data_IF_394195383595
#
_entry.id   IF_394195383595
#
_cell.length_a   1.000
_cell.length_b   1.000
_cell.length_c   1.000
_cell.angle_alpha   90.00
_cell.angle_beta   90.00
_cell.angle_gamma   90.00
#
_symmetry.space_group_name_H-M   'P 1'
#
loop_
_entity.id
_entity.type
_entity.pdbx_description
1 polymer ?
#
# COMPACT_ATOMS: atom_id res chain seq x y z
N UNK A 1 -26.47 -34.80 48.38
CA UNK A 1 -25.19 -34.10 47.74
C UNK A 1 -25.72 -34.50 46.10
N UNK A 2 -26.35 -35.57 45.75
CA UNK A 2 -26.70 -35.38 44.63
C UNK A 2 -27.60 -33.83 43.56
N UNK A 3 -27.95 -33.48 44.11
CA UNK A 3 -28.62 -31.90 44.07
C UNK A 3 -27.73 -30.82 44.02
N UNK A 4 -26.61 -30.74 44.47
CA UNK A 4 -25.67 -29.52 44.46
C UNK A 4 -24.68 -30.32 43.51
N UNK A 5 -24.42 -31.64 42.98
CA UNK A 5 -23.61 -31.86 41.66
C UNK A 5 -24.59 -31.43 40.17
N UNK A 6 -25.95 -31.89 40.40
CA UNK A 6 -26.24 -31.63 38.98
C UNK A 6 -26.86 -29.71 38.98
N UNK A 7 -26.52 -29.17 39.74
CA UNK A 7 -26.51 -27.48 39.91
C UNK A 7 -25.43 -27.29 39.37
N UNK A 8 -23.92 -27.42 39.93
CA UNK A 8 -22.53 -27.04 39.46
C UNK A 8 -22.38 -27.65 38.09
N UNK A 9 -23.13 -28.74 37.53
CA UNK A 9 -22.39 -29.74 36.20
C UNK A 9 -23.63 -28.87 35.23
N UNK A 10 -25.26 -27.83 35.34
CA UNK A 10 -25.96 -27.20 34.96
C UNK A 10 -24.62 -26.01 34.53
N UNK A 11 -24.30 -25.47 36.04
CA UNK A 11 -23.78 -23.88 35.59
C UNK A 11 -22.32 -24.26 34.54
N UNK A 12 -21.89 -25.24 34.81
CA UNK A 12 -20.45 -25.63 34.06
C UNK A 12 -20.77 -25.54 33.02
N UNK A 13 -22.22 -26.11 32.19
CA UNK A 13 -22.60 -26.18 30.78
C UNK A 13 -23.20 -25.29 30.23
N UNK A 14 -23.86 -24.02 31.28
CA UNK A 14 -24.51 -22.92 30.74
C UNK A 14 -23.29 -21.85 30.36
N UNK A 15 -21.99 -21.66 31.48
CA UNK A 15 -20.84 -21.43 31.21
C UNK A 15 -19.96 -21.89 29.69
N UNK A 16 -20.15 -22.72 29.43
CA UNK A 16 -19.21 -23.35 28.11
C UNK A 16 -20.43 -22.80 26.85
N UNK A 17 -21.30 -22.87 26.90
CA UNK A 17 -22.44 -22.38 26.19
C UNK A 17 -22.67 -21.09 25.39
N UNK A 18 -21.78 -20.23 26.75
CA UNK A 18 -22.09 -18.74 26.75
C UNK A 18 -20.55 -18.06 25.96
N UNK A 19 -19.49 -19.74 26.70
CA UNK A 19 -18.22 -19.01 25.97
C UNK A 19 -18.04 -19.45 24.42
N UNK A 20 -18.99 -20.65 24.23
CA UNK A 20 -19.17 -20.87 22.40
C UNK A 20 -19.94 -19.93 21.55
N UNK A 21 -20.69 -19.15 22.54
CA UNK A 21 -21.74 -18.07 21.40
C UNK A 21 -20.38 -17.02 20.97
N UNK A 22 -19.67 -16.66 22.39
CA UNK A 22 -19.07 -15.57 22.13
C UNK A 22 -17.48 -15.67 20.98
N UNK A 23 -17.67 -16.72 21.31
CA UNK A 23 -16.35 -17.73 20.22
C UNK A 23 -17.18 -17.19 18.60
N UNK A 24 -17.93 -17.56 18.45
CA UNK A 24 -18.50 -17.64 16.91
C UNK A 24 -19.39 -16.38 16.90
N UNK A 25 -19.74 -15.15 17.56
CA UNK A 25 -19.88 -14.32 17.61
C UNK A 25 -18.60 -13.03 17.38
N UNK A 26 -17.50 -13.14 17.72
CA UNK A 26 -16.04 -12.83 17.53
C UNK A 26 -15.65 -13.47 16.39
N UNK A 27 -16.11 -14.66 15.57
CA UNK A 27 -15.58 -15.18 14.91
C UNK A 27 -16.48 -14.36 13.41
N UNK A 28 -17.86 -14.73 13.49
CA UNK A 28 -18.58 -13.81 12.52
C UNK A 28 -18.19 -12.43 12.40
N UNK A 29 -18.41 -11.49 13.41
CA UNK A 29 -17.56 -10.14 13.11
C UNK A 29 -16.54 -10.06 12.25
N UNK A 30 -15.00 -10.78 12.60
CA UNK A 30 -13.98 -11.15 12.21
C UNK A 30 -14.07 -11.25 10.37
N UNK A 31 -15.24 -12.08 10.31
CA UNK A 31 -15.58 -12.53 8.34
C UNK A 31 -16.08 -11.38 8.29
N UNK A 32 -17.09 -10.55 8.44
CA UNK A 32 -17.70 -9.11 8.41
C UNK A 32 -16.66 -8.13 8.07
N UNK A 33 -15.45 -8.36 9.04
CA UNK A 33 -14.88 -6.60 8.22
C UNK A 33 -14.11 -7.12 7.32
N UNK A 34 -13.57 -8.76 7.45
CA UNK A 34 -12.59 -9.17 5.97
C UNK A 34 -13.71 -8.85 4.88
N UNK A 35 -14.38 -9.05 4.70
CA UNK A 35 -15.29 -9.23 3.65
C UNK A 35 -15.75 -7.75 3.40
N UNK A 36 -15.95 -6.81 4.24
CA UNK A 36 -16.18 -5.43 4.28
C UNK A 36 -14.92 -4.67 3.57
N UNK A 37 -13.70 -4.82 4.13
CA UNK A 37 -12.63 -4.33 3.70
C UNK A 37 -12.32 -4.74 2.12
N UNK A 38 -12.02 -5.79 1.97
CA UNK A 38 -11.96 -6.67 0.56
C UNK A 38 -12.87 -6.00 -0.46
N UNK A 39 -14.01 -5.53 -0.16
CA UNK A 39 -15.00 -5.33 -1.11
C UNK A 39 -14.58 -3.85 -1.54
N UNK A 40 -14.13 -3.36 -0.31
CA UNK A 40 -13.88 -1.61 -0.59
C UNK A 40 -12.59 -1.54 -1.47
N UNK A 41 -11.93 -2.27 -1.18
CA UNK A 41 -10.46 -2.75 -1.85
C UNK A 41 -10.60 -2.85 -3.40
N UNK A 42 -11.89 -3.71 -3.46
CA UNK A 42 -12.00 -4.09 -4.40
C UNK A 42 -12.73 -2.89 -5.60
N UNK A 43 -13.51 -2.11 -4.89
CA UNK A 43 -14.33 -1.36 -5.79
C UNK A 43 -13.26 0.33 -5.71
N UNK A 44 -12.33 0.08 -4.64
CA UNK A 44 -11.65 1.37 -5.02
C UNK A 44 -10.39 0.78 -6.15
N UNK A 45 -9.98 -0.53 -6.28
CA UNK A 45 -9.07 -0.84 -7.51
C UNK A 45 -10.12 -0.51 -8.73
N UNK A 46 -11.31 -0.98 -8.83
CA UNK A 46 -12.23 -0.88 -10.18
C UNK A 46 -12.66 0.22 -10.36
N UNK A 47 -12.44 0.93 -9.44
CA UNK A 47 -13.02 2.78 -9.95
C UNK A 47 -11.77 3.43 -10.43
N UNK A 48 -10.41 3.13 -9.88
CA UNK A 48 -9.07 3.79 -10.28
C UNK A 48 -8.90 3.59 -11.82
N UNK A 49 -9.36 1.90 -12.13
CA UNK A 49 -8.55 1.38 -13.27
C UNK A 49 -9.88 1.84 -14.19
N UNK A 50 -10.61 2.04 -14.03
CA UNK A 50 -12.05 2.73 -14.79
C UNK A 50 -11.83 3.98 -15.45
N UNK A 51 -11.15 5.11 -14.12
CA UNK A 51 -10.92 5.83 -14.08
C UNK A 51 -9.51 6.70 -15.30
N UNK A 52 -8.39 5.43 -14.83
CA UNK A 52 -7.65 5.47 -15.70
C UNK A 52 -7.49 5.27 -17.44
N UNK A 53 -8.57 4.13 -17.29
CA UNK A 53 -8.93 3.97 -18.91
C UNK A 53 -9.87 5.01 -19.32
N UNK A 54 -10.43 5.75 -19.02
CA UNK A 54 -11.23 6.73 -19.17
C UNK A 54 -10.37 7.89 -19.68
N UNK A 55 -9.06 8.06 -18.82
CA UNK A 55 -8.62 9.57 -19.02
C UNK A 55 -7.81 8.97 -20.25
N UNK A 56 -7.04 7.64 -20.72
CA UNK A 56 -5.93 7.10 -21.56
C UNK A 56 -6.63 7.26 -22.89
N UNK A 57 -7.97 7.50 -23.16
CA UNK A 57 -8.58 8.03 -24.14
C UNK A 57 -8.65 9.28 -24.29
N UNK A 58 -8.45 10.24 -23.64
CA UNK A 58 -8.47 11.88 -23.61
C UNK A 58 -7.14 12.35 -24.21
N UNK A 59 -6.62 13.14 -25.12
CA UNK A 59 -5.27 13.04 -25.65
C UNK A 59 -5.44 14.66 -24.91
N UNK A 60 -3.87 14.81 -24.84
CA UNK A 60 -3.59 16.20 -24.16
C UNK A 60 -3.85 16.98 -25.30
N UNK A 61 -4.11 18.42 -25.05
CA UNK A 61 -4.62 19.26 -26.02
C UNK A 61 -3.19 19.96 -27.07
N UNK A 62 -2.10 19.45 -26.32
CA UNK A 62 -0.21 20.33 -26.27
C UNK A 62 0.44 19.15 -26.78
N UNK A 63 -0.27 17.76 -27.47
CA UNK A 63 0.20 16.85 -28.03
C UNK A 63 1.96 16.29 -27.00
N UNK A 64 1.71 16.89 -25.69
CA UNK A 64 2.98 16.19 -24.84
C UNK A 64 3.15 14.92 -24.65
N UNK A 65 4.30 13.88 -24.92
CA UNK A 65 4.09 12.61 -24.22
C UNK A 65 4.19 12.22 -22.67
N UNK A 66 3.80 11.74 -21.82
CA UNK A 66 4.35 11.52 -20.83
C UNK A 66 5.92 11.56 -20.09
N UNK A 67 6.43 11.57 -21.42
CA UNK A 67 8.18 11.52 -21.19
C UNK A 67 8.11 13.04 -21.24
N UNK A 68 7.38 14.01 -22.25
CA UNK A 68 7.98 15.38 -22.38
C UNK A 68 7.35 15.98 -21.22
N UNK A 69 6.08 15.81 -20.49
CA UNK A 69 5.78 16.15 -19.52
C UNK A 69 6.28 15.67 -18.33
N UNK A 70 6.93 15.11 -18.10
CA UNK A 70 8.05 14.49 -16.91
C UNK A 70 9.61 15.09 -17.19
N UNK A 71 10.05 15.73 -18.19
CA UNK A 71 11.12 15.99 -18.82
C UNK A 71 10.61 17.67 -18.48
N UNK A 72 9.59 18.37 -18.85
CA UNK A 72 9.17 19.82 -18.33
C UNK A 72 8.81 20.09 -17.14
N UNK A 73 8.58 19.32 -16.25
CA UNK A 73 8.39 19.29 -14.84
C UNK A 73 9.65 19.35 -13.99
N UNK A 74 10.34 18.75 -14.40
CA UNK A 74 11.19 18.43 -13.57
C UNK A 74 12.44 19.81 -13.82
N UNK A 75 12.67 20.23 -15.47
CA UNK A 75 12.75 21.36 -15.81
C UNK A 75 12.20 22.71 -14.75
N UNK A 76 10.83 22.66 -15.04
CA UNK A 76 10.10 24.01 -14.22
C UNK A 76 10.97 24.26 -12.96
N UNK A 77 10.75 22.95 -12.22
CA UNK A 77 11.23 22.67 -10.58
C UNK A 77 12.95 23.01 -10.60
N UNK A 78 13.71 23.07 -11.95
CA UNK A 78 15.20 23.33 -11.39
C UNK A 78 16.16 22.10 -11.14
N UNK A 79 15.12 20.69 -11.58
CA UNK A 79 16.13 19.56 -11.27
C UNK A 79 16.59 18.98 -12.50
N UNK A 80 17.96 19.20 -12.53
CA UNK A 80 18.53 18.44 -14.03
C UNK A 80 19.38 16.92 -13.88
N UNK A 81 19.21 16.61 -12.88
CA UNK A 81 20.49 15.67 -12.22
C UNK A 81 19.72 14.77 -12.25
N UNK A 82 18.13 14.08 -12.46
CA UNK A 82 17.47 13.08 -12.77
C UNK A 82 16.63 12.93 -14.47
N UNK A 83 16.78 11.23 -14.76
CA UNK A 83 16.67 10.89 -15.74
C UNK A 83 15.51 10.44 -15.83
N UNK A 84 14.62 10.74 -17.19
CA UNK A 84 13.47 10.08 -17.61
C UNK A 84 13.40 8.82 -18.24
N UNK A 85 13.22 7.76 -17.97
CA UNK A 85 13.57 6.82 -18.77
C UNK A 85 12.09 5.59 -19.11
N UNK A 86 12.21 4.80 -19.75
CA UNK A 86 11.41 3.91 -20.17
C UNK A 86 11.54 2.42 -19.73
N UNK A 87 10.45 1.73 -18.76
CA UNK A 87 10.52 0.43 -18.00
C UNK A 87 9.41 -0.48 -18.39
N UNK A 88 9.73 -1.58 -19.04
CA UNK A 88 8.68 -2.64 -19.22
C UNK A 88 7.59 -2.81 -17.90
N UNK A 89 6.23 -3.29 -18.69
CA UNK A 89 5.42 -3.57 -17.72
C UNK A 89 4.51 -2.52 -17.48
N UNK A 90 2.94 -3.26 -17.04
CA UNK A 90 2.16 -1.98 -17.01
C UNK A 90 1.92 -1.58 -15.75
N UNK A 91 1.75 -0.30 -15.31
CA UNK A 91 1.61 0.64 -13.92
C UNK A 91 2.82 0.18 -13.27
N UNK A 92 4.39 -0.05 -14.34
CA UNK A 92 5.67 -0.56 -13.42
C UNK A 92 6.23 1.34 -13.19
N UNK A 93 5.31 2.45 -13.08
CA UNK A 93 5.74 3.70 -13.09
C UNK A 93 6.46 3.95 -11.53
N UNK A 94 7.49 4.54 -11.53
CA UNK A 94 8.03 4.89 -10.33
C UNK A 94 9.48 5.87 -10.36
N UNK A 95 9.40 6.30 -9.26
CA UNK A 95 11.02 7.36 -9.04
C UNK A 95 11.81 6.44 -8.44
N UNK A 96 12.62 6.70 -8.55
CA UNK A 96 14.13 5.76 -7.72
C UNK A 96 15.34 6.56 -7.91
N UNK A 97 15.16 7.20 -6.30
CA UNK A 97 16.02 7.99 -5.59
C UNK A 97 17.44 7.35 -5.99
N UNK A 98 17.67 6.25 -5.64
CA UNK A 98 19.13 6.05 -5.41
C UNK A 98 19.52 5.99 -6.91
N UNK A 99 19.39 5.95 -7.81
CA UNK A 99 20.05 6.18 -9.60
C UNK A 99 18.99 7.69 -10.07
N UNK A 100 18.53 8.16 -9.73
CA UNK A 100 18.14 9.62 -10.06
C UNK A 100 17.38 9.54 -11.30
N UNK A 101 16.55 8.57 -11.36
CA UNK A 101 15.25 8.36 -12.18
C UNK A 101 14.04 7.96 -12.20
N UNK A 102 13.32 8.69 -13.12
CA UNK A 102 11.98 8.24 -13.31
C UNK A 102 11.59 7.86 -14.28
N UNK A 103 11.02 5.98 -13.34
CA UNK A 103 10.79 5.39 -14.73
C UNK A 103 9.60 5.21 -14.75
N UNK A 104 9.42 5.30 -16.38
CA UNK A 104 7.86 5.44 -16.75
C UNK A 104 7.39 3.88 -17.42
N UNK A 105 6.49 3.38 -17.45
CA UNK A 105 6.02 2.22 -17.99
C UNK A 105 5.80 2.98 -19.09
N UNK A 106 5.72 1.59 -20.60
CA UNK A 106 5.93 2.24 -22.44
C UNK A 106 4.49 3.00 -22.39
N UNK A 107 3.63 2.55 -21.51
CA UNK A 107 1.84 2.80 -21.98
C UNK A 107 1.52 4.24 -21.46
N UNK A 108 2.77 4.59 -20.42
CA UNK A 108 2.72 6.24 -19.93
C UNK A 108 3.65 7.04 -20.86
N UNK A 109 5.31 6.41 -21.20
CA UNK A 109 6.57 6.63 -21.66
C UNK A 109 5.66 7.58 -22.99
N UNK A 110 5.27 6.98 -23.40
CA UNK A 110 4.99 7.54 -25.51
C UNK A 110 3.44 7.88 -25.54
N UNK A 111 2.44 8.07 -24.54
CA UNK A 111 1.18 8.17 -24.32
C UNK A 111 1.11 9.69 -24.34
N UNK A 112 0.21 10.49 -25.30
CA UNK A 112 -0.28 11.89 -25.06
C UNK A 112 -1.66 11.91 -24.53
N UNK A 113 -1.66 11.13 -23.26
CA UNK A 113 -2.89 11.34 -22.65
C UNK A 113 -3.08 11.68 -21.26
N UNK A 114 -4.51 12.44 -21.05
CA UNK A 114 -3.96 13.16 -20.02
C UNK A 114 -3.69 12.14 -18.45
N UNK A 115 -4.16 10.80 -18.79
CA UNK A 115 -4.05 9.93 -17.29
C UNK A 115 -2.38 9.80 -17.68
N UNK A 116 -1.29 9.53 -19.16
CA UNK A 116 -0.15 9.28 -18.97
C UNK A 116 0.65 10.53 -18.28
N UNK A 117 0.21 12.08 -18.22
CA UNK A 117 0.45 12.70 -18.21
C UNK A 117 0.58 13.12 -16.42
N UNK A 118 -0.57 13.04 -16.23
CA UNK A 118 -1.27 12.24 -14.37
C UNK A 118 0.02 12.13 -13.87
N UNK A 119 0.18 10.63 -14.19
CA UNK A 119 1.54 9.38 -13.98
C UNK A 119 2.76 10.43 -13.69
N UNK A 120 3.00 10.49 -14.86
CA UNK A 120 4.72 11.03 -15.20
C UNK A 120 4.73 12.63 -13.77
N UNK A 121 3.94 13.17 -14.30
CA UNK A 121 3.77 13.89 -12.92
C UNK A 121 3.86 14.02 -11.46
N UNK A 122 2.96 12.78 -11.58
CA UNK A 122 2.67 12.09 -9.87
C UNK A 122 4.37 11.77 -9.45
N UNK A 123 5.70 10.69 -10.47
CA UNK A 123 6.60 10.73 -10.11
C UNK A 123 7.52 11.55 -9.69
N UNK A 124 6.90 12.62 -10.88
CA UNK A 124 8.33 13.69 -10.83
C UNK A 124 7.68 14.66 -9.31
N UNK A 125 6.84 14.33 -8.98
CA UNK A 125 6.37 14.55 -7.41
C UNK A 125 7.18 14.18 -6.32
N UNK A 126 7.38 12.90 -6.45
CA UNK A 126 8.57 12.42 -5.74
C UNK A 126 10.12 12.68 -5.91
N UNK A 127 10.64 13.24 -7.33
CA UNK A 127 11.68 13.68 -7.35
C UNK A 127 11.81 14.75 -6.99
N UNK A 128 10.90 15.92 -6.73
CA UNK A 128 10.48 16.86 -6.16
C UNK A 128 10.60 17.32 -4.87
N UNK A 129 9.98 16.02 -4.18
CA UNK A 129 10.17 15.42 -2.47
C UNK A 129 11.82 15.45 -2.34
N UNK A 130 12.23 14.69 -3.02
CA UNK A 130 13.43 13.98 -2.76
C UNK A 130 14.51 15.55 -3.12
N UNK A 131 14.54 16.61 -3.96
CA UNK A 131 15.22 17.56 -4.34
C UNK A 131 14.65 18.49 -2.61
N UNK A 132 13.91 18.62 -2.31
CA UNK A 132 13.41 19.71 -1.30
C UNK A 132 13.47 18.77 0.19
N UNK A 133 14.33 17.17 0.18
CA UNK A 133 14.41 16.97 1.61
C UNK A 133 13.25 16.91 1.93
N UNK A 134 12.22 16.43 1.60
CA UNK A 134 11.05 16.10 2.31
C UNK A 134 11.54 15.04 3.36
N UNK A 135 10.91 15.35 5.25
CA UNK A 135 11.35 14.86 6.61
C UNK A 135 10.30 13.19 5.51
N UNK A 136 9.09 12.98 5.61
CA UNK A 136 8.80 11.85 4.88
C UNK A 136 9.00 10.64 4.53
N UNK A 137 9.53 11.47 2.98
CA UNK A 137 10.10 10.20 2.30
C UNK A 137 11.28 9.94 2.56
N UNK A 138 12.16 10.78 3.37
CA UNK A 138 13.31 10.24 3.85
C UNK A 138 13.22 9.00 4.65
N UNK A 139 11.79 9.60 5.88
CA UNK A 139 11.37 7.73 6.74
C UNK A 139 10.91 6.96 6.19
N UNK A 140 10.18 7.08 5.20
CA UNK A 140 10.00 6.12 3.90
C UNK A 140 10.77 5.31 3.42
N UNK A 141 12.09 6.12 2.51
CA UNK A 141 13.25 5.27 2.44
C UNK A 141 13.96 5.07 2.89
N UNK A 142 14.49 5.41 4.50
CA UNK A 142 14.95 3.97 5.87
C UNK A 142 14.42 3.13 5.82
N UNK A 143 12.71 3.07 5.81
CA UNK A 143 12.53 2.05 6.48
C UNK A 143 12.24 0.81 5.44
N UNK A 144 12.18 1.06 3.61
CA UNK A 144 11.80 0.49 2.56
C UNK A 144 13.07 -0.83 2.83
N UNK A 145 14.13 -1.18 3.18
CA UNK A 145 14.97 -1.76 3.32
C UNK A 145 14.36 -3.00 3.93
N UNK A 146 13.99 -2.25 5.49
CA UNK A 146 13.24 -3.55 6.75
C UNK A 146 12.35 -3.71 6.27
N UNK A 147 11.14 -3.08 5.55
CA UNK A 147 9.50 -3.57 5.63
C UNK A 147 10.14 -4.61 4.02
N UNK A 148 10.45 -4.32 3.07
CA UNK A 148 10.88 -5.22 2.22
C UNK A 148 11.51 -7.20 2.77
N UNK A 149 12.40 -6.73 3.57
CA UNK A 149 12.65 -7.94 3.97
C UNK A 149 11.03 -8.87 4.83
N UNK A 150 10.74 -7.86 6.02
CA UNK A 150 9.68 -8.19 6.65
C UNK A 150 8.21 -8.92 5.76
N UNK A 151 8.13 -8.00 4.50
CA UNK A 151 6.93 -8.44 3.21
C UNK A 151 7.04 -9.49 3.09
N UNK A 152 8.43 -10.03 2.77
CA UNK A 152 8.76 -11.28 2.20
C UNK A 152 8.59 -12.54 2.58
N UNK A 153 8.63 -12.23 4.41
CA UNK A 153 8.81 -13.30 5.53
C UNK A 153 7.73 -13.22 6.08
N UNK A 154 6.86 -12.16 6.21
CA UNK A 154 6.01 -12.24 7.23
C UNK A 154 4.37 -13.48 7.48
N UNK A 155 4.02 -13.85 6.19
CA UNK A 155 3.56 -14.31 5.81
C UNK A 155 3.92 -16.10 6.42
N UNK A 156 5.44 -16.75 5.96
CA UNK A 156 5.80 -17.85 6.22
C UNK A 156 6.05 -17.67 7.93
N UNK A 157 6.35 -16.94 8.94
CA UNK A 157 6.49 -16.49 10.02
C UNK A 157 5.21 -17.01 10.36
N UNK A 158 4.09 -16.29 10.53
CA UNK A 158 2.77 -16.06 11.31
C UNK A 158 2.08 -17.45 10.51
N UNK A 159 2.11 -18.09 9.46
CA UNK A 159 1.98 -19.63 9.61
C UNK A 159 2.85 -20.55 10.57
N UNK A 160 3.82 -20.92 10.29
CA UNK A 160 4.58 -21.50 11.12
C UNK A 160 4.18 -20.87 12.54
N UNK A 161 4.24 -19.54 13.16
CA UNK A 161 3.89 -19.36 14.77
C UNK A 161 2.64 -19.60 14.77
N UNK A 162 1.93 -20.33 14.08
CA UNK A 162 0.30 -20.48 14.22
C UNK A 162 0.72 -22.06 14.30
N UNK A 163 1.24 -22.96 13.63
CA UNK A 163 1.38 -24.35 13.90
C UNK A 163 2.46 -24.27 15.12
N UNK A 164 3.29 -23.57 15.03
CA UNK A 164 3.95 -23.85 16.98
C UNK A 164 3.61 -23.32 18.34
N UNK A 165 2.73 -22.65 17.94
CA UNK A 165 2.26 -21.72 18.84
C UNK A 165 2.34 -22.61 20.06
N UNK A 166 1.95 -23.45 20.59
CA UNK A 166 2.01 -24.21 21.86
C UNK A 166 3.72 -24.90 22.65
N UNK A 167 4.44 -24.25 21.50
CA UNK A 167 5.80 -24.64 22.13
C UNK A 167 6.82 -23.34 21.96
N UNK A 168 6.36 -22.72 21.11
CA UNK A 168 6.99 -21.26 20.73
C UNK A 168 6.37 -20.32 20.05
N UNK A 169 5.39 -19.88 21.11
CA UNK A 169 4.61 -18.37 21.17
C UNK A 169 5.18 -17.16 21.02
N UNK A 170 6.83 -17.15 20.95
CA UNK A 170 7.55 -16.18 20.47
C UNK A 170 7.46 -15.86 18.87
N UNK A 171 7.12 -16.84 18.20
CA UNK A 171 7.04 -17.05 16.46
C UNK A 171 6.38 -16.59 16.05
N UNK A 172 4.97 -16.56 16.78
CA UNK A 172 4.34 -16.12 16.31
C UNK A 172 4.28 -14.46 16.73
N UNK A 173 4.37 -14.11 17.37
CA UNK A 173 4.50 -12.67 18.53
C UNK A 173 5.74 -11.87 17.41
N UNK A 174 6.61 -12.38 17.17
CA UNK A 174 7.66 -11.65 15.89
C UNK A 174 7.14 -11.77 14.58
N UNK A 175 5.92 -12.41 14.60
CA UNK A 175 5.54 -12.25 12.97
C UNK A 175 4.55 -11.19 13.19
N UNK A 176 3.93 -10.93 14.12
CA UNK A 176 2.55 -10.02 14.81
C UNK A 176 3.53 -8.64 14.83
N UNK A 177 5.06 -8.67 15.32
CA UNK A 177 5.43 -7.38 15.09
C UNK A 177 5.58 -6.99 13.98
N UNK A 178 6.48 -7.79 13.21
CA UNK A 178 6.77 -7.53 11.45
C UNK A 178 5.54 -7.20 10.89
N UNK A 179 4.56 -7.92 11.06
CA UNK A 179 3.33 -7.05 10.60
C UNK A 179 2.63 -5.83 10.49
N UNK A 180 2.63 -6.06 11.83
CA UNK A 180 2.60 -4.05 12.90
C UNK A 180 3.25 -3.09 12.37
N UNK A 181 4.73 -3.17 11.64
CA UNK A 181 5.94 -2.80 11.19
C UNK A 181 5.61 -2.34 9.60
N UNK A 182 4.52 -3.43 8.91
CA UNK A 182 4.40 -3.33 7.64
C UNK A 182 3.64 -2.34 7.36
N UNK A 183 2.08 -2.28 8.56
CA UNK A 183 1.16 -1.31 8.85
C UNK A 183 1.72 -0.17 9.04
N UNK A 184 2.37 0.10 10.35
CA UNK A 184 2.82 1.61 10.22
C UNK A 184 3.85 2.10 8.88
N UNK A 185 4.35 1.42 8.19
CA UNK A 185 4.94 1.92 7.09
C UNK A 185 3.98 2.13 6.13
N UNK A 186 3.07 1.80 6.14
CA UNK A 186 2.19 2.19 5.12
C UNK A 186 1.15 3.90 5.34
N UNK A 187 1.25 3.85 6.58
CA UNK A 187 0.54 4.74 7.31
C UNK A 187 1.62 5.97 6.76
N UNK A 188 2.95 5.87 7.06
CA UNK A 188 3.77 6.96 6.86
C UNK A 188 4.18 6.78 5.12
N UNK A 189 4.09 5.78 4.54
CA UNK A 189 3.54 6.18 3.08
C UNK A 189 2.18 7.45 2.45
N UNK A 190 1.98 6.95 3.13
CA UNK A 190 0.00 7.32 2.56
C UNK A 190 0.27 9.41 2.80
N UNK A 191 0.74 10.12 3.32
CA UNK A 191 1.33 11.73 3.63
C UNK A 191 2.12 11.62 1.99
N UNK A 192 3.38 11.16 2.47
CA UNK A 192 4.22 11.12 0.91
C UNK A 192 3.56 10.99 -0.55
N UNK A 193 2.86 9.91 -0.91
CA UNK A 193 2.01 9.69 -2.04
C UNK A 193 1.13 11.02 -1.99
N UNK A 194 0.15 11.81 -0.99
CA UNK A 194 -0.98 12.96 -0.95
C UNK A 194 -0.15 13.98 -1.36
N UNK A 195 1.32 13.97 -0.59
CA UNK A 195 2.10 15.52 -0.93
C UNK A 195 2.49 15.05 -2.88
N UNK A 196 3.27 13.53 -2.88
CA UNK A 196 3.84 13.80 -4.58
C UNK A 196 2.54 14.58 -5.33
N UNK A 197 1.07 13.60 -5.21
CA UNK A 197 -0.12 14.38 -5.84
C UNK A 197 -0.46 15.73 -6.17
N UNK A 198 -0.23 16.34 -5.19
CA UNK A 198 -0.66 17.25 -4.71
C UNK A 198 0.58 18.44 -5.17
N UNK A 199 1.87 17.95 -5.27
CA UNK A 199 2.75 18.79 -5.89
C UNK A 199 2.43 18.64 -8.08
N UNK A 200 2.00 17.54 -8.01
CA UNK A 200 1.76 16.86 -10.08
C UNK A 200 0.64 18.27 -10.16
N UNK A 201 -0.39 18.01 -8.99
CA UNK A 201 -1.63 18.67 -9.53
C UNK A 201 -1.20 20.58 -9.19
N UNK A 202 -0.44 20.49 -8.87
CA UNK A 202 -0.34 22.19 -8.58
C UNK A 202 0.60 22.49 -9.81
N UNK A 203 1.25 21.52 -10.30
CA UNK A 203 1.86 22.19 -11.30
C UNK A 203 1.44 21.66 -13.03
N UNK A 204 0.52 20.77 -13.22
CA UNK A 204 -0.59 20.89 -14.32
C UNK A 204 -1.50 21.87 -14.23
#
# INVERSE_FOLDING_TARGET
MAFISLKRSKAKYNYLLLLNSKEIETMSLIWIIFIGISLLSYIVQANLNRKFKKFSKIPLSNGMTGRDVAEKMLRDKGIYDVKVTCVEGHLTDHYNPANHTVNLSRDVYSSCSVAAAAVAAHECGHAVQHATAYGPLKMRSALVPVVSFSSRWVTWILLIGIMVIQRFPVVLLAGIALFALSTLFSFITLPVEINASQRALAWL
#
